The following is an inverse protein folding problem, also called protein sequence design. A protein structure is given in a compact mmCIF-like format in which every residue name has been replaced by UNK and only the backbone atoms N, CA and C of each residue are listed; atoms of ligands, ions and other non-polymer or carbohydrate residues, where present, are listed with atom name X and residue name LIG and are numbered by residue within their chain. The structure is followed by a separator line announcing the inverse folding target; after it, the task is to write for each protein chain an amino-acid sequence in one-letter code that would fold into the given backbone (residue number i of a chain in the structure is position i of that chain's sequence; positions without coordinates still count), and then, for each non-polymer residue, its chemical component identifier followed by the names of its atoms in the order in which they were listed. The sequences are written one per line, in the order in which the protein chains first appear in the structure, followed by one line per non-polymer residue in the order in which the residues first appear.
data_IF_122386729012
#
_entry.id   IF_122386729012
#
_cell.length_a   1.000
_cell.length_b   1.000
_cell.length_c   1.000
_cell.angle_alpha   90.00
_cell.angle_beta   90.00
_cell.angle_gamma   90.00
#
_symmetry.space_group_name_H-M   'P 1'
#
loop_
_entity.id
_entity.type
_entity.pdbx_description
1 polymer ?
#
# COMPACT_ATOMS: atom_id res chain seq x y z
N UNK A 1 42.13 -0.24 -17.11
CA UNK A 1 41.76 -0.48 -17.61
C UNK A 1 42.60 -1.18 -19.16
N UNK A 2 42.68 -1.92 -19.65
CA UNK A 2 43.49 -2.12 -20.94
C UNK A 2 43.28 -1.06 -22.23
N UNK A 3 43.85 -0.31 -22.57
CA UNK A 3 43.58 0.46 -23.78
C UNK A 3 43.63 -0.22 -25.19
N UNK A 4 44.43 -0.78 -25.39
CA UNK A 4 44.92 -1.56 -26.60
C UNK A 4 44.72 -3.13 -26.32
N UNK A 5 44.44 -3.63 -27.58
CA UNK A 5 43.82 -4.98 -27.84
C UNK A 5 44.64 -5.79 -29.56
N UNK A 6 45.07 -6.91 -28.74
CA UNK A 6 45.96 -7.73 -30.22
C UNK A 6 44.68 -8.26 -30.67
N UNK A 7 44.97 -8.44 -31.66
CA UNK A 7 44.65 -9.19 -33.22
C UNK A 7 43.79 -10.49 -32.49
N UNK A 8 44.82 -11.27 -31.78
CA UNK A 8 44.32 -12.58 -30.92
C UNK A 8 42.85 -12.53 -29.99
N UNK A 9 43.20 -11.26 -29.15
CA UNK A 9 42.13 -11.05 -28.27
C UNK A 9 40.75 -10.41 -28.95
N UNK A 10 40.91 -9.97 -30.12
CA UNK A 10 39.71 -9.48 -30.78
C UNK A 10 39.22 -10.46 -31.63
N UNK A 11 40.06 -11.66 -31.91
CA UNK A 11 39.24 -12.88 -32.88
C UNK A 11 38.06 -13.61 -32.06
N UNK A 12 37.38 -14.25 -32.63
CA UNK A 12 36.77 -15.26 -32.02
C UNK A 12 35.58 -15.06 -30.82
N UNK A 13 34.17 -13.89 -31.23
CA UNK A 13 33.54 -13.95 -30.68
C UNK A 13 32.84 -12.20 -30.50
N UNK A 14 33.78 -11.22 -30.65
CA UNK A 14 33.31 -9.87 -29.98
C UNK A 14 32.43 -9.49 -31.29
N UNK A 15 31.15 -8.86 -30.96
CA UNK A 15 30.18 -8.68 -31.75
C UNK A 15 30.64 -6.88 -33.05
N UNK A 16 30.40 -7.20 -34.12
CA UNK A 16 31.17 -5.82 -35.19
C UNK A 16 32.63 -6.60 -35.47
N UNK A 17 33.14 -7.31 -34.75
CA UNK A 17 35.12 -7.89 -35.57
C UNK A 17 34.68 -9.08 -36.34
N UNK A 18 35.70 -9.20 -37.58
CA UNK A 18 35.45 -10.33 -38.19
C UNK A 18 35.81 -11.73 -37.84
N UNK A 19 35.63 -13.18 -37.83
CA UNK A 19 36.16 -14.45 -37.77
C UNK A 19 37.66 -14.42 -37.58
N UNK A 20 38.11 -13.90 -38.68
CA UNK A 20 39.08 -14.30 -39.56
C UNK A 20 40.40 -13.07 -38.98
N UNK A 21 41.27 -13.05 -38.44
CA UNK A 21 42.68 -12.36 -38.11
C UNK A 21 43.05 -11.43 -39.27
N UNK A 22 43.03 -11.86 -40.65
CA UNK A 22 43.30 -11.51 -42.30
C UNK A 22 41.66 -10.75 -42.23
N UNK A 23 40.52 -10.89 -42.03
CA UNK A 23 39.93 -9.78 -42.10
C UNK A 23 39.48 -8.91 -41.07
N UNK A 24 40.42 -8.84 -39.86
CA UNK A 24 40.05 -7.94 -38.78
C UNK A 24 41.32 -6.71 -39.37
N UNK A 25 42.32 -7.47 -39.64
CA UNK A 25 43.70 -6.59 -40.57
C UNK A 25 42.84 -5.67 -41.75
N UNK A 26 42.15 -6.17 -42.41
CA UNK A 26 41.50 -5.53 -43.75
C UNK A 26 40.46 -4.64 -43.58
N UNK A 27 39.69 -4.79 -41.71
CA UNK A 27 38.77 -4.16 -41.58
C UNK A 27 39.47 -3.03 -40.56
N UNK A 28 40.15 -3.35 -39.76
CA UNK A 28 41.15 -2.03 -39.53
C UNK A 28 41.75 -1.01 -40.02
N UNK A 29 42.28 -1.64 -41.60
CA UNK A 29 42.97 -1.03 -43.12
C UNK A 29 41.42 -0.26 -43.41
N UNK A 30 40.58 -0.12 -43.64
CA UNK A 30 39.81 -0.06 -44.24
C UNK A 30 38.79 1.20 -42.86
N UNK A 31 39.03 1.29 -41.81
CA UNK A 31 37.93 1.84 -41.38
C UNK A 31 39.32 3.07 -40.44
N UNK A 32 40.81 2.77 -40.64
CA UNK A 32 41.88 3.41 -40.08
C UNK A 32 41.70 3.48 -38.54
N UNK A 33 41.88 2.08 -38.28
CA UNK A 33 41.71 1.79 -36.43
C UNK A 33 43.37 2.66 -35.93
N UNK A 34 43.62 2.89 -34.91
CA UNK A 34 44.84 3.73 -34.07
C UNK A 34 45.57 1.95 -34.09
N UNK A 35 46.94 2.15 -34.10
CA UNK A 35 47.55 0.99 -33.73
C UNK A 35 49.07 1.48 -33.45
N UNK A 36 49.01 -0.02 -32.99
CA UNK A 36 50.75 0.24 -32.03
C UNK A 36 51.14 -1.18 -32.48
N UNK A 37 52.51 -1.50 -31.70
CA UNK A 37 53.26 -2.48 -32.37
C UNK A 37 53.35 -3.17 -31.12
N UNK A 38 52.70 -4.43 -30.54
CA UNK A 38 52.75 -5.42 -29.55
C UNK A 38 53.72 -5.48 -28.37
N UNK A 39 53.73 -5.09 -27.59
CA UNK A 39 54.80 -4.52 -26.36
C UNK A 39 54.69 -6.37 -25.82
N UNK A 40 55.28 -7.26 -26.68
CA UNK A 40 55.65 -8.76 -26.39
C UNK A 40 56.35 -9.78 -27.48
N UNK A 41 56.09 -10.89 -26.41
CA UNK A 41 57.04 -11.84 -27.59
C UNK A 41 55.97 -12.54 -28.76
N UNK A 42 56.55 -12.23 -29.89
CA UNK A 42 55.81 -12.97 -31.18
C UNK A 42 55.19 -11.69 -32.44
N UNK A 43 55.60 -10.61 -31.92
CA UNK A 43 55.29 -9.30 -32.63
C UNK A 43 53.78 -9.08 -32.97
N UNK A 44 53.22 -7.92 -34.01
CA UNK A 44 51.86 -8.45 -34.34
C UNK A 44 51.28 -6.71 -33.95
N UNK A 45 50.27 -6.43 -34.17
CA UNK A 45 49.61 -5.28 -33.90
C UNK A 45 48.70 -4.86 -32.71
N UNK A 46 48.43 -4.19 -32.14
CA UNK A 46 47.47 -3.69 -31.03
C UNK A 46 46.32 -2.96 -31.69
N UNK A 47 45.26 -2.30 -31.52
CA UNK A 47 44.12 -1.19 -31.68
C UNK A 47 43.94 -1.40 -30.17
N UNK A 48 43.82 0.42 -30.51
CA UNK A 48 43.21 1.04 -29.12
C UNK A 48 41.76 1.18 -29.44
N UNK A 49 41.12 0.84 -28.18
CA UNK A 49 39.57 0.39 -27.70
C UNK A 49 38.46 1.63 -28.62
N UNK A 50 38.70 3.12 -28.39
CA UNK A 50 38.27 3.77 -29.36
C UNK A 50 38.23 3.58 -30.58
N UNK A 51 38.84 3.05 -31.54
CA UNK A 51 39.10 2.85 -32.43
C UNK A 51 38.44 1.76 -32.99
N UNK A 52 37.82 0.79 -32.21
CA UNK A 52 37.36 -0.51 -32.54
C UNK A 52 35.70 -0.31 -32.72
N UNK A 53 34.95 -1.32 -33.22
CA UNK A 53 33.26 -0.92 -33.48
C UNK A 53 32.61 -0.63 -32.01
N UNK A 54 32.00 0.53 -32.05
CA UNK A 54 30.90 0.77 -30.83
C UNK A 54 30.44 -0.80 -29.68
N UNK A 55 29.76 -1.50 -31.05
CA UNK A 55 29.49 -2.71 -30.55
C UNK A 55 30.62 -3.48 -29.76
N UNK A 56 31.93 -3.61 -30.16
CA UNK A 56 33.01 -4.11 -29.56
C UNK A 56 33.35 -3.71 -28.63
N UNK A 57 33.67 -2.21 -28.07
CA UNK A 57 33.71 -1.30 -27.25
C UNK A 57 32.96 -1.57 -26.05
N UNK A 58 31.19 -1.50 -26.30
CA UNK A 58 30.57 -2.02 -25.56
C UNK A 58 30.76 -3.81 -24.88
N UNK A 59 30.76 -4.67 -25.36
CA UNK A 59 31.35 -5.83 -25.41
C UNK A 59 32.65 -5.98 -24.03
N UNK A 60 33.62 -5.54 -24.36
CA UNK A 60 35.17 -5.26 -23.78
C UNK A 60 34.84 -4.48 -22.72
N UNK A 61 33.52 -3.55 -22.68
CA UNK A 61 33.92 -2.66 -21.26
C UNK A 61 32.47 -4.07 -19.92
N UNK A 62 31.43 -4.36 -21.10
CA UNK A 62 31.05 -5.66 -19.71
C UNK A 62 31.81 -6.66 -19.49
N UNK A 63 32.73 -6.95 -20.32
CA UNK A 63 33.42 -8.43 -20.01
C UNK A 63 34.62 -7.42 -18.88
N UNK A 64 35.04 -6.43 -19.04
CA UNK A 64 36.03 -6.22 -18.10
C UNK A 64 35.28 -5.53 -16.67
N UNK A 65 34.58 -5.28 -16.85
CA UNK A 65 33.10 -5.01 -15.87
C UNK A 65 33.06 -5.97 -15.21
N UNK A 66 32.66 -7.23 -15.98
CA UNK A 66 32.33 -8.37 -14.86
C UNK A 66 33.45 -9.13 -14.39
N UNK A 67 34.59 -9.13 -14.98
CA UNK A 67 36.09 -9.60 -14.08
C UNK A 67 36.53 -8.89 -13.28
N UNK A 68 36.14 -7.75 -13.36
CA UNK A 68 35.95 -6.66 -11.86
C UNK A 68 35.21 -7.05 -10.82
N UNK A 69 34.01 -7.47 -11.00
CA UNK A 69 32.86 -7.35 -10.00
C UNK A 69 33.45 -9.28 -9.64
N UNK A 70 34.11 -10.25 -10.68
CA UNK A 70 34.54 -10.87 -10.54
C UNK A 70 35.57 -11.14 -8.78
N UNK A 71 36.65 -10.22 -9.76
CA UNK A 71 37.71 -10.10 -8.27
C UNK A 71 37.40 -9.31 -6.61
N UNK A 72 36.27 -8.37 -7.19
CA UNK A 72 35.60 -8.01 -5.99
C UNK A 72 34.72 -8.97 -5.24
N UNK A 73 33.75 -9.61 -5.80
CA UNK A 73 33.45 -10.55 -4.84
C UNK A 73 34.24 -11.62 -4.00
N UNK A 74 35.27 -11.26 -3.80
CA UNK A 74 36.14 -12.13 -2.98
C UNK A 74 36.17 -11.28 -1.65
N UNK A 75 35.83 -10.36 -1.78
CA UNK A 75 35.96 -9.27 -0.67
C UNK A 75 34.74 -9.58 0.48
N UNK A 76 35.42 -9.20 1.63
CA UNK A 76 34.37 -9.64 2.57
C UNK A 76 33.24 -8.32 2.66
N UNK A 77 32.88 -7.30 2.12
CA UNK A 77 32.28 -6.41 2.17
C UNK A 77 31.20 -6.37 0.82
N UNK A 78 32.06 -7.45 -0.44
CA UNK A 78 30.93 -7.68 -1.37
C UNK A 78 30.47 -8.58 -1.06
N UNK A 79 30.48 -9.70 -0.15
CA UNK A 79 29.84 -10.93 0.45
C UNK A 79 28.97 -10.42 1.17
N UNK A 80 29.17 -9.22 1.75
CA UNK A 80 28.31 -8.59 3.04
C UNK A 80 27.44 -8.18 2.10
N UNK A 81 27.20 -7.64 1.28
CA UNK A 81 26.33 -6.71 0.07
C UNK A 81 25.62 -7.29 0.04
N UNK A 82 25.90 -8.76 -0.75
CA UNK A 82 24.93 -9.70 -1.65
C UNK A 82 24.35 -10.86 -0.36
N UNK A 83 24.58 -10.99 1.14
CA UNK A 83 23.79 -11.15 2.45
C UNK A 83 22.88 -10.09 2.20
N UNK A 84 22.53 -8.88 2.47
CA UNK A 84 22.13 -7.80 2.40
C UNK A 84 21.04 -7.78 1.61
N UNK A 85 21.66 -7.95 0.19
CA UNK A 85 20.60 -7.75 -0.99
C UNK A 85 19.54 -9.20 -1.03
N UNK A 86 20.23 -10.53 -0.79
CA UNK A 86 19.13 -11.66 -0.65
C UNK A 86 18.42 -11.62 0.83
N UNK A 87 18.81 -10.64 1.58
CA UNK A 87 17.39 -10.67 2.89
C UNK A 87 16.88 -9.75 2.69
N UNK A 88 16.73 -8.73 1.54
CA UNK A 88 15.68 -7.64 1.07
C UNK A 88 14.95 -8.49 0.40
N UNK A 89 15.50 -8.81 -0.93
CA UNK A 89 14.53 -10.15 -1.52
C UNK A 89 13.96 -10.65 -0.83
N UNK A 90 14.19 -11.61 0.25
CA UNK A 90 13.40 -12.41 1.13
C UNK A 90 12.79 -11.76 1.66
N UNK A 91 12.40 -10.78 1.93
CA UNK A 91 11.34 -9.42 2.63
C UNK A 91 10.78 -8.96 1.96
N UNK A 92 10.98 -8.87 0.55
CA UNK A 92 10.00 -8.35 -0.74
C UNK A 92 9.35 -9.30 -0.92
N UNK A 93 9.87 -10.65 -1.49
CA UNK A 93 9.12 -11.56 -1.55
C UNK A 93 7.99 -12.42 0.01
N UNK A 94 8.33 -12.65 0.67
CA UNK A 94 7.58 -11.94 2.16
C UNK A 94 6.33 -11.09 2.27
N UNK A 95 6.45 -10.22 1.80
CA UNK A 95 5.86 -8.98 1.77
C UNK A 95 4.40 -9.95 0.41
N UNK A 96 5.25 -9.65 -0.63
CA UNK A 96 4.66 -9.97 -1.44
C UNK A 96 3.53 -11.32 -1.24
N UNK A 97 3.89 -12.19 -0.52
CA UNK A 97 2.97 -13.62 -0.02
C UNK A 97 1.90 -13.01 0.58
N UNK A 98 2.39 -11.70 2.00
CA UNK A 98 1.90 -11.29 2.91
C UNK A 98 0.24 -10.52 1.72
N UNK A 99 0.82 -10.17 1.21
CA UNK A 99 -0.28 -9.09 0.41
C UNK A 99 -1.09 -9.68 -0.11
N UNK A 100 -0.84 -11.01 -0.74
CA UNK A 100 -1.55 -11.83 -1.59
C UNK A 100 -2.55 -12.82 -0.88
N UNK A 101 -2.44 -13.05 0.21
CA UNK A 101 -2.91 -13.81 1.23
C UNK A 101 -3.86 -13.02 1.89
N UNK A 102 -3.28 -11.66 2.38
CA UNK A 102 -4.63 -10.72 2.12
C UNK A 102 -5.79 -10.51 1.50
N UNK A 103 -5.40 -10.17 0.34
CA UNK A 103 -6.30 -10.30 -0.89
C UNK A 103 -7.13 -11.54 -0.54
N UNK A 104 -6.89 -12.63 -0.61
CA UNK A 104 -7.43 -13.48 -0.62
C UNK A 104 -8.70 -13.84 0.54
N UNK A 105 -8.01 -13.48 1.39
CA UNK A 105 -8.86 -13.09 2.97
C UNK A 105 -9.92 -12.29 2.47
N UNK A 106 -9.72 -11.26 1.80
CA UNK A 106 -10.50 -9.86 1.94
C UNK A 106 -11.71 -10.21 0.49
N UNK A 107 -11.60 -11.43 -0.07
CA UNK A 107 -12.05 -11.93 -1.05
C UNK A 107 -13.29 -12.81 -0.54
N UNK A 108 -12.74 -13.57 0.28
CA UNK A 108 -13.59 -14.55 0.88
C UNK A 108 -14.96 -13.83 2.21
N UNK A 109 -14.22 -12.70 2.84
CA UNK A 109 -14.70 -11.54 3.98
C UNK A 109 -15.75 -10.77 2.45
N UNK A 110 -15.32 -11.00 1.83
CA UNK A 110 -16.22 -9.71 0.96
C UNK A 110 -18.04 -10.31 0.98
N UNK A 111 -18.22 -11.69 0.82
CA UNK A 111 -19.78 -12.19 0.88
C UNK A 111 -19.87 -12.56 2.36
N UNK A 112 -19.61 -11.80 3.37
CA UNK A 112 -20.17 -11.64 4.51
C UNK A 112 -20.58 -10.03 4.55
N UNK A 113 -19.92 -9.05 3.89
CA UNK A 113 -20.93 -7.84 3.86
C UNK A 113 -21.88 -7.34 3.63
N UNK A 114 -22.56 -6.88 4.59
CA UNK A 114 -24.03 -6.43 4.14
C UNK A 114 -24.32 -4.81 4.75
N UNK A 115 -25.36 -4.20 3.77
CA UNK A 115 -25.95 -2.64 4.20
C UNK A 115 -25.00 -1.91 3.29
N UNK A 116 -24.89 -0.51 4.03
CA UNK A 116 -24.15 0.30 3.77
C UNK A 116 -22.52 -0.03 3.59
N UNK A 117 -21.90 -0.76 4.60
CA UNK A 117 -20.67 -1.36 4.53
C UNK A 117 -20.39 -2.27 3.05
N UNK A 118 -21.46 -2.91 2.23
CA UNK A 118 -21.29 -3.27 1.02
C UNK A 118 -21.32 -2.43 -0.21
N UNK A 119 -22.48 -1.76 0.02
CA UNK A 119 -22.47 -0.53 -0.49
C UNK A 119 -21.24 0.56 -0.89
N UNK A 120 -20.74 1.03 0.10
CA UNK A 120 -19.30 1.50 0.11
C UNK A 120 -18.67 1.09 -0.33
N UNK A 121 -18.15 -0.07 -0.23
CA UNK A 121 -17.05 -1.15 -1.00
C UNK A 121 -17.37 -1.15 -2.24
N UNK A 122 -19.10 -1.86 -2.78
CA UNK A 122 -18.86 -1.87 -4.49
C UNK A 122 -18.60 -0.33 -5.11
N UNK A 123 -19.32 0.69 -4.56
CA UNK A 123 -19.19 2.16 -4.90
C UNK A 123 -17.70 2.94 -5.43
N UNK A 124 -16.37 2.31 -4.37
CA UNK A 124 -15.31 2.30 -4.49
C UNK A 124 -15.16 1.90 -5.01
N UNK A 125 -15.27 0.64 -5.69
CA UNK A 125 -14.43 -0.59 -6.43
C UNK A 125 -14.79 -0.03 -7.94
N UNK A 126 -16.36 0.53 -7.96
CA UNK A 126 -16.53 0.83 -9.26
C UNK A 126 -16.26 2.39 -9.71
N UNK A 127 -15.67 3.27 -9.15
CA UNK A 127 -14.55 4.10 -8.84
C UNK A 127 -13.37 3.70 -9.35
N UNK A 128 -12.65 2.70 -8.94
CA UNK A 128 -11.30 2.59 -9.08
C UNK A 128 -11.08 1.59 -10.11
N UNK A 129 -12.51 1.12 -10.67
CA UNK A 129 -12.45 0.40 -12.12
C UNK A 129 -12.59 1.79 -13.16
N UNK A 130 -13.09 2.67 -12.85
CA UNK A 130 -13.15 3.85 -13.83
C UNK A 130 -12.21 4.34 -13.94
N UNK A 131 -11.56 4.89 -12.56
CA UNK A 131 -10.33 5.27 -12.62
C UNK A 131 -9.34 4.09 -13.79
N UNK A 132 -9.19 2.68 -13.38
CA UNK A 132 -8.31 2.28 -14.69
C UNK A 132 -8.44 2.33 -15.72
N UNK A 133 -9.53 2.03 -16.31
CA UNK A 133 -10.42 2.44 -17.80
C UNK A 133 -9.69 3.87 -18.36
N UNK A 134 -10.19 5.00 -17.31
CA UNK A 134 -9.67 6.30 -18.16
C UNK A 134 -8.18 6.33 -17.77
N UNK A 135 -7.45 5.96 -17.19
CA UNK A 135 -6.49 5.90 -16.98
C UNK A 135 -6.04 5.20 -18.53
N UNK A 136 -5.84 4.52 -18.68
CA UNK A 136 -5.47 3.58 -20.11
C UNK A 136 -5.63 4.40 -21.31
N UNK A 137 -6.33 5.50 -21.24
CA UNK A 137 -6.40 6.13 -22.40
C UNK A 137 -5.94 7.85 -21.91
N UNK A 138 -5.55 7.92 -21.40
CA UNK A 138 -4.99 9.38 -20.51
C UNK A 138 -3.07 8.81 -20.68
N UNK A 139 -2.78 10.02 -21.74
CA UNK A 139 -1.50 10.34 -21.69
C UNK A 139 -0.17 10.67 -20.72
N UNK A 140 -1.73 11.68 -20.02
CA UNK A 140 -0.93 12.36 -18.78
C UNK A 140 -0.20 11.72 -17.24
N UNK A 141 1.17 12.12 -17.04
CA UNK A 141 1.41 12.31 -15.41
C UNK A 141 0.42 10.97 -14.69
N UNK A 142 0.64 9.96 -13.97
CA UNK A 142 -0.19 9.08 -13.36
C UNK A 142 -1.18 10.07 -12.17
N UNK A 143 -0.05 11.04 -11.54
CA UNK A 143 -0.59 12.33 -10.51
C UNK A 143 -1.52 13.47 -11.62
N UNK A 144 -1.43 13.62 -12.30
CA UNK A 144 -2.35 14.21 -13.48
C UNK A 144 -3.69 14.08 -13.68
N UNK A 145 -3.43 12.45 -14.51
CA UNK A 145 -4.61 11.77 -14.68
C UNK A 145 -5.81 11.50 -13.14
N UNK A 146 -4.85 11.44 -12.06
CA UNK A 146 -5.63 11.29 -11.16
C UNK A 146 -7.01 12.70 -10.81
N UNK A 147 -6.01 14.05 -10.81
CA UNK A 147 -6.91 14.99 -11.06
C UNK A 147 -7.74 15.15 -12.09
N UNK A 148 -7.64 14.77 -13.16
CA UNK A 148 -8.54 15.08 -14.08
C UNK A 148 -9.64 14.00 -14.23
N UNK A 149 -9.20 12.91 -13.76
CA UNK A 149 -10.60 11.67 -12.83
C UNK A 149 -11.56 12.20 -12.36
N UNK A 150 -10.81 12.82 -11.54
CA UNK A 150 -11.71 13.25 -9.68
C UNK A 150 -12.48 14.39 -10.34
N UNK A 151 -11.67 15.40 -11.18
CA UNK A 151 -12.35 16.76 -11.98
C UNK A 151 -13.71 16.26 -12.58
N UNK A 152 -13.42 15.54 -13.77
CA UNK A 152 -14.20 14.93 -14.52
C UNK A 152 -15.36 13.88 -14.08
N UNK A 153 -15.00 12.97 -12.82
CA UNK A 153 -16.76 12.65 -12.41
C UNK A 153 -16.86 13.29 -11.48
N UNK A 154 -16.28 14.10 -10.81
CA UNK A 154 -17.45 15.50 -10.13
C UNK A 154 -18.33 16.54 -10.75
N UNK A 155 -17.56 16.40 -11.96
CA UNK A 155 -18.56 17.59 -12.91
C UNK A 155 -19.13 16.40 -13.84
N UNK A 156 -19.83 15.35 -13.43
CA UNK A 156 -20.42 14.29 -14.23
C UNK A 156 -19.87 13.96 -15.55
N UNK A 157 -18.96 14.29 -15.69
CA UNK A 157 -18.38 13.91 -17.21
C UNK A 157 -17.64 12.43 -17.71
N UNK A 158 -17.84 11.89 -16.02
CA UNK A 158 -17.41 10.24 -16.24
C UNK A 158 -18.61 9.63 -16.15
N UNK A 159 -19.08 8.82 -17.47
CA UNK A 159 -20.72 7.92 -16.67
C UNK A 159 -20.00 6.85 -15.62
N UNK A 160 -21.00 6.83 -14.48
CA UNK A 160 -20.73 5.73 -13.38
C UNK A 160 -22.35 5.66 -12.98
N UNK A 161 -22.73 4.33 -12.73
CA UNK A 161 -23.83 3.87 -12.49
C UNK A 161 -24.47 4.94 -11.13
N UNK A 162 -26.09 5.11 -11.23
CA UNK A 162 -26.54 5.77 -10.17
C UNK A 162 -26.56 5.57 -9.45
N UNK A 163 -26.33 4.07 -8.88
CA UNK A 163 -26.63 3.47 -7.21
C UNK A 163 -24.67 4.04 -6.69
N UNK A 164 -23.87 4.48 -7.51
CA UNK A 164 -22.29 4.84 -7.58
C UNK A 164 -22.30 6.03 -6.61
N UNK A 165 -23.12 7.19 -7.70
CA UNK A 165 -23.34 8.56 -7.73
C UNK A 165 -23.91 8.79 -6.14
N UNK A 166 -24.74 7.80 -5.65
CA UNK A 166 -25.92 7.73 -4.85
C UNK A 166 -25.08 7.62 -3.43
N UNK A 167 -24.07 6.69 -3.42
CA UNK A 167 -23.20 6.20 -2.03
C UNK A 167 -22.18 7.11 -2.47
N UNK A 168 -21.14 8.10 -3.36
CA UNK A 168 -20.03 8.81 -3.40
C UNK A 168 -20.60 10.03 -4.37
N UNK A 169 -21.23 11.00 -3.73
CA UNK A 169 -21.13 11.95 -4.98
C UNK A 169 -20.09 12.38 -5.42
N UNK A 170 -19.75 12.76 -5.34
CA UNK A 170 -17.92 13.40 -5.45
C UNK A 170 -16.49 12.39 -4.66
N UNK A 171 -15.36 12.94 -5.35
CA UNK A 171 -14.19 12.27 -4.93
C UNK A 171 -13.14 12.95 -5.01
N UNK A 172 -11.93 13.26 -4.57
CA UNK A 172 -10.78 13.93 -4.75
C UNK A 172 -9.66 13.18 -4.82
N UNK A 173 -8.54 13.74 -5.44
CA UNK A 173 -7.57 12.80 -5.82
C UNK A 173 -6.83 12.35 -4.69
N UNK A 174 -6.66 12.84 -3.35
CA UNK A 174 -6.34 12.09 -2.27
C UNK A 174 -7.14 10.82 -1.57
N UNK A 175 -8.14 10.87 -2.20
CA UNK A 175 -9.16 10.17 -1.82
C UNK A 175 -8.91 8.87 -2.36
N UNK A 176 -9.13 8.85 -3.93
CA UNK A 176 -8.64 8.07 -4.48
C UNK A 176 -7.38 7.04 -4.79
N UNK A 177 -6.38 7.65 -4.17
CA UNK A 177 -4.82 7.32 -3.81
C UNK A 177 -4.95 6.85 -2.30
N UNK A 178 -5.50 7.04 -2.12
CA UNK A 178 -5.46 6.50 -0.22
C UNK A 178 -6.46 5.15 -0.93
N UNK A 179 -7.93 4.90 -1.30
CA UNK A 179 -8.85 3.85 -1.97
C UNK A 179 -7.90 2.97 -2.41
N UNK A 180 -6.88 3.66 -3.56
CA UNK A 180 -6.37 2.84 -4.63
C UNK A 180 -4.44 1.92 -3.90
N UNK A 181 -4.17 2.51 -2.75
CA UNK A 181 -3.11 1.62 -1.81
C UNK A 181 -4.03 0.69 -0.68
N UNK A 182 -5.02 0.80 -0.37
CA UNK A 182 -5.68 0.48 0.41
C UNK A 182 -6.17 -0.87 -0.12
N UNK A 183 -6.25 -1.08 -1.49
CA UNK A 183 -7.08 -1.91 -2.56
C UNK A 183 -5.52 -2.77 -2.31
N UNK A 184 -4.81 -2.15 -2.93
CA UNK A 184 -3.39 -3.11 -3.33
C UNK A 184 -2.96 -3.83 -1.90
N UNK A 185 -3.00 -3.02 -1.06
CA UNK A 185 -2.22 -3.72 0.18
C UNK A 185 -3.04 -4.87 0.61
N UNK A 186 -4.80 -4.55 0.90
CA UNK A 186 -5.55 -4.98 2.14
C UNK A 186 -6.36 -6.03 1.23
N UNK A 187 -6.95 -5.40 -0.03
CA UNK A 187 -7.76 -6.10 -0.58
C UNK A 187 -9.06 -4.91 -0.74
N UNK A 188 -10.17 -6.00 -1.26
CA UNK A 188 -11.69 -5.27 -1.55
C UNK A 188 -12.18 -4.89 -0.15
N UNK A 189 -12.26 -5.55 0.77
CA UNK A 189 -12.71 -5.22 1.72
C UNK A 189 -12.91 -4.43 2.84
N UNK A 190 -11.24 -4.24 2.30
CA UNK A 190 -10.24 -2.28 2.89
C UNK A 190 -11.20 -1.25 2.69
N UNK A 191 -11.50 -1.41 1.33
CA UNK A 191 -13.01 -0.29 0.78
C UNK A 191 -13.79 0.29 1.46
N UNK A 192 -14.42 -0.66 1.91
CA UNK A 192 -16.03 -1.26 2.84
C UNK A 192 -15.67 0.09 4.16
N UNK A 193 -14.54 0.41 4.59
CA UNK A 193 -14.65 0.85 5.69
C UNK A 193 -14.51 0.70 7.07
N UNK A 194 -13.96 1.06 8.37
CA UNK A 194 -14.41 0.90 9.66
C UNK A 194 -15.26 1.96 10.12
N UNK A 195 -16.60 1.93 9.47
CA UNK A 195 -17.70 3.00 10.16
C UNK A 195 -18.02 2.11 11.33
N UNK A 196 -18.72 2.81 12.56
CA UNK A 196 -19.75 2.23 13.76
C UNK A 196 -18.65 0.79 14.32
N UNK A 197 -17.23 0.88 14.08
CA UNK A 197 -16.11 0.25 14.68
C UNK A 197 -16.06 0.76 16.50
N UNK A 198 -16.65 1.98 16.40
CA UNK A 198 -16.35 2.54 18.25
C UNK A 198 -17.39 2.17 18.98
N UNK A 199 -18.62 1.70 18.27
CA UNK A 199 -19.85 1.06 18.57
C UNK A 199 -19.39 0.55 20.22
N UNK A 200 -19.64 1.01 21.44
CA UNK A 200 -19.19 0.35 22.67
C UNK A 200 -17.88 0.65 23.33
N UNK A 201 -17.20 1.94 22.61
CA UNK A 201 -15.79 2.54 22.80
C UNK A 201 -15.80 3.81 23.55
N UNK A 202 -17.05 3.90 24.06
CA UNK A 202 -17.25 5.29 24.70
C UNK A 202 -17.21 5.24 26.41
N UNK A 203 -16.87 5.95 26.91
CA UNK A 203 -15.87 5.93 28.70
C UNK A 203 -17.18 4.89 29.69
N UNK A 204 -18.38 4.87 29.33
CA UNK A 204 -18.99 4.26 30.50
C UNK A 204 -19.14 2.67 29.78
N UNK A 205 -18.25 2.52 29.02
CA UNK A 205 -18.09 0.72 28.09
C UNK A 205 -16.52 0.19 28.85
N UNK A 206 -15.59 1.46 29.61
CA UNK A 206 -14.11 1.11 29.18
C UNK A 206 -14.01 1.65 30.65
N UNK A 207 -14.91 2.16 31.55
CA UNK A 207 -15.26 2.25 33.22
C UNK A 207 -16.47 1.76 33.32
N UNK A 208 -15.79 0.71 34.36
CA UNK A 208 -17.01 -0.08 34.99
C UNK A 208 -17.45 -0.06 36.07
N UNK A 209 -17.41 0.92 36.62
CA UNK A 209 -17.75 1.68 38.08
C UNK A 209 -18.31 2.82 37.74
N UNK A 210 -18.08 3.59 36.55
CA UNK A 210 -18.75 4.32 36.09
C UNK A 210 -20.22 3.77 34.97
N UNK A 211 -20.28 2.46 34.69
CA UNK A 211 -21.41 1.83 33.93
C UNK A 211 -22.11 1.42 35.31
N UNK A 212 -22.02 0.78 35.80
CA UNK A 212 -22.19 0.10 36.95
C UNK A 212 -22.82 0.95 37.87
N UNK A 213 -22.43 3.20 38.52
CA UNK A 213 -23.48 3.72 39.04
C UNK A 213 -24.42 4.17 37.89
N UNK A 214 -24.34 4.17 36.48
CA UNK A 214 -25.56 4.40 35.93
C UNK A 214 -26.42 3.58 35.55
N UNK A 215 -26.32 2.44 35.55
CA UNK A 215 -27.12 1.16 35.41
C UNK A 215 -27.99 0.88 36.73
N UNK A 216 -27.46 1.08 38.00
CA UNK A 216 -27.69 1.44 39.18
C UNK A 216 -29.02 2.14 39.10
N UNK A 217 -28.43 3.42 38.88
CA UNK A 217 -29.39 4.50 39.08
C UNK A 217 -31.01 4.25 38.36
N UNK A 218 -30.62 3.49 36.76
CA UNK A 218 -31.30 3.33 36.12
C UNK A 218 -32.80 2.30 36.33
N UNK A 219 -32.00 0.91 36.64
CA UNK A 219 -33.17 0.07 37.68
C UNK A 219 -33.09 0.70 38.90
N UNK A 220 -32.94 1.16 39.78
CA UNK A 220 -33.59 1.25 41.01
C UNK A 220 -34.62 2.59 40.92
N UNK A 221 -34.37 3.88 39.85
CA UNK A 221 -34.90 4.94 39.70
C UNK A 221 -35.38 4.94 38.03
N UNK A 222 -36.19 4.37 37.74
CA UNK A 222 -36.66 4.33 35.78
C UNK A 222 -36.93 5.61 35.09
N UNK A 223 -37.38 6.67 36.30
CA UNK A 223 -37.44 8.04 35.55
C UNK A 223 -36.43 8.84 35.77
N UNK A 224 -35.07 8.56 36.06
CA UNK A 224 -34.16 9.22 36.28
C UNK A 224 -33.98 9.65 34.96
N UNK A 225 -33.49 10.94 34.98
CA UNK A 225 -33.02 11.94 33.91
C UNK A 225 -31.08 11.97 33.91
N UNK A 226 -30.84 12.55 32.65
CA UNK A 226 -29.27 12.43 32.57
C UNK A 226 -28.43 13.65 33.79
N UNK A 227 -28.91 14.48 34.29
CA UNK A 227 -28.82 15.53 34.92
C UNK A 227 -28.61 14.76 36.05
N UNK A 228 -29.98 14.07 36.90
CA UNK A 228 -29.50 13.35 38.10
C UNK A 228 -28.32 12.27 37.95
N UNK A 229 -28.07 11.73 37.08
CA UNK A 229 -26.81 10.93 37.02
C UNK A 229 -25.66 11.49 36.94
N UNK A 230 -25.66 12.59 36.41
CA UNK A 230 -24.02 13.61 36.15
C UNK A 230 -24.21 14.26 37.63
N UNK A 231 -25.23 14.19 38.18
CA UNK A 231 -25.06 14.94 39.93
C UNK A 231 -24.20 13.64 40.61
N UNK A 232 -24.93 12.53 40.46
CA UNK A 232 -24.09 11.36 40.99
C UNK A 232 -22.65 11.01 40.58
N UNK A 233 -22.42 11.20 39.66
CA UNK A 233 -21.12 10.82 38.98
C UNK A 233 -20.05 11.92 39.50
N UNK A 234 -20.73 13.44 39.78
CA UNK A 234 -19.94 14.39 40.11
C UNK A 234 -19.43 14.18 42.06
N UNK A 235 -20.94 14.03 42.63
CA UNK A 235 -20.32 13.43 44.02
C UNK A 235 -19.39 12.33 44.67
N UNK A 236 -19.00 11.36 43.16
CA UNK A 236 -18.33 9.47 43.39
C UNK A 236 -17.29 10.47 42.25
N UNK A 237 -17.01 11.60 41.75
CA UNK A 237 -15.52 11.34 40.64
C UNK A 237 -14.06 10.42 41.63
N UNK A 238 -13.71 10.90 42.83
CA UNK A 238 -12.71 10.47 43.33
C UNK A 238 -12.77 8.60 43.37
N UNK A 239 -13.92 8.24 43.63
CA UNK A 239 -14.22 6.81 43.62
C UNK A 239 -14.29 5.90 41.99
N UNK A 240 -14.70 6.51 40.81
CA UNK A 240 -14.60 6.49 39.88
C UNK A 240 -13.42 6.79 38.57
N UNK A 241 -12.27 7.25 39.29
CA UNK A 241 -11.02 7.34 38.57
C UNK A 241 -11.13 8.45 37.41
N UNK A 242 -12.19 9.25 37.38
CA UNK A 242 -12.20 9.99 35.80
C UNK A 242 -11.98 11.59 36.43
N UNK A 243 -10.98 11.66 35.59
CA UNK A 243 -10.26 13.26 35.75
C UNK A 243 -11.54 14.52 35.23
N UNK A 244 -12.22 14.36 34.36
CA UNK A 244 -13.13 14.83 33.67
C UNK A 244 -14.54 14.21 33.65
N UNK A 245 -15.92 15.14 34.27
CA UNK A 245 -17.20 14.54 34.29
C UNK A 245 -17.80 14.46 32.55
N UNK A 246 -18.47 13.07 32.20
CA UNK A 246 -19.11 13.41 31.04
C UNK A 246 -19.72 14.20 30.40
N UNK A 247 -19.80 15.21 29.81
CA UNK A 247 -21.51 15.90 29.16
C UNK A 247 -22.59 15.24 28.93
N UNK A 248 -23.55 15.59 30.25
CA UNK A 248 -24.90 15.43 30.03
C UNK A 248 -25.05 14.76 28.62
N UNK A 249 -25.14 15.20 27.76
CA UNK A 249 -25.62 14.58 26.22
C UNK A 249 -24.65 13.10 25.92
N UNK A 250 -23.67 13.21 26.32
CA UNK A 250 -23.09 11.64 26.31
C UNK A 250 -23.46 10.95 27.23
N UNK A 251 -24.12 11.36 28.48
CA UNK A 251 -24.76 10.26 29.71
C UNK A 251 -26.00 10.08 29.23
N UNK A 252 -26.97 10.54 28.86
CA UNK A 252 -28.12 10.85 28.13
C UNK A 252 -28.07 10.09 26.76
N UNK A 253 -27.16 10.02 25.76
CA UNK A 253 -26.70 8.99 25.03
C UNK A 253 -26.73 7.66 25.20
N UNK A 254 -25.83 7.44 26.52
CA UNK A 254 -25.68 5.93 27.13
C UNK A 254 -26.88 5.46 27.92
N UNK A 255 -27.50 6.34 28.44
CA UNK A 255 -28.75 5.93 28.64
C UNK A 255 -29.32 5.64 28.13
N UNK A 256 -29.86 6.57 26.84
CA UNK A 256 -30.96 5.75 25.59
C UNK A 256 -30.33 4.17 25.03
N UNK A 257 -28.97 4.29 25.00
CA UNK A 257 -28.60 2.97 24.22
C UNK A 257 -29.21 1.62 25.17
N UNK A 258 -28.17 2.16 26.60
CA UNK A 258 -28.81 1.27 27.45
C UNK A 258 -30.30 0.64 27.33
N UNK A 259 -31.17 1.41 27.60
CA UNK A 259 -32.30 1.01 27.88
C UNK A 259 -32.98 0.71 26.48
N UNK A 260 -32.68 0.79 25.08
CA UNK A 260 -32.67 0.26 24.26
C UNK A 260 -32.44 -1.12 23.59
N UNK A 261 -31.13 -1.40 24.01
CA UNK A 261 -30.28 -2.92 24.24
C UNK A 261 -31.02 -3.98 25.53
N UNK A 262 -31.83 -3.40 26.29
CA UNK A 262 -32.20 -3.74 27.56
C UNK A 262 -33.72 -3.47 27.37
N UNK A 263 -34.39 -3.73 26.42
CA UNK A 263 -35.64 -3.31 26.00
C UNK A 263 -36.65 -3.85 27.18
N UNK A 264 -36.74 -5.00 27.03
CA UNK A 264 -37.12 -5.99 28.07
C UNK A 264 -37.28 -6.07 29.45
N UNK A 265 -36.17 -5.64 29.86
CA UNK A 265 -35.46 -6.08 31.62
C UNK A 265 -36.37 -4.51 31.69
N UNK A 266 -35.60 -3.40 30.98
CA UNK A 266 -36.03 -1.72 31.81
C UNK A 266 -38.04 -1.67 31.09
N UNK A 267 -38.62 -2.17 30.68
CA UNK A 267 -40.14 -2.47 30.67
C UNK A 267 -40.33 -3.14 31.67
N UNK A 268 -40.07 -4.55 32.06
CA UNK A 268 -40.09 -4.75 33.12
C UNK A 268 -40.29 -4.35 34.81
N UNK A 269 -38.87 -3.69 34.14
CA UNK A 269 -38.57 -2.97 35.81
C UNK A 269 -39.26 -1.56 35.86
N UNK A 270 -40.05 -0.81 34.79
CA UNK A 270 -40.69 -0.12 34.67
C UNK A 270 -42.32 -0.37 35.26
N UNK A 271 -42.86 -1.21 35.09
CA UNK A 271 -44.29 -1.77 35.09
C UNK A 271 -44.08 -3.15 35.24
N UNK A 272 -43.96 -3.60 37.13
CA UNK A 272 -44.07 -5.37 37.36
C UNK A 272 -44.98 -5.91 37.05
N UNK A 273 -46.25 -5.19 37.39
CA UNK A 273 -47.40 -5.53 37.40
C UNK A 273 -48.27 -5.75 35.97
N UNK A 274 -47.74 -5.30 35.15
CA UNK A 274 -47.71 -5.50 33.78
C UNK A 274 -47.42 -6.88 32.94
N UNK A 275 -46.32 -7.44 33.44
CA UNK A 275 -46.13 -8.64 33.41
C UNK A 275 -46.59 -10.20 34.48
N UNK A 276 -47.21 -9.90 35.49
CA UNK A 276 -47.95 -10.57 36.26
C UNK A 276 -49.63 -10.99 35.61
N UNK A 277 -49.33 -11.95 34.61
CA UNK A 277 -50.67 -12.92 34.34
C UNK A 277 -50.65 -13.62 35.23
#
# INVERSE_FOLDING_TARGET
MDEWFSVLELVGGLPGIPASRRAIFDKAKRENWQSRERQGRGGGLEYHISSLPQETQRALAIKNTNDTIKSMSAEPAFKEGKAEAAKLKIKEEISQKITQAKRLDSLNKSEGLTGMSRDRMNAKLEIIKLWETFKKTCTETTTAAQFLFCYAYNQGQIQAPEWVRGVIEKTSQPSLMKWLKKYRQEGVTSLAGNYGTRRGSGIFHTNKALYDLAVAMMTEFPHCDAKQVSLAIEARKDKLEIEEIPHVKTIARFMEAWKNNNKQVFEFIQSPDAWRG
#
